data_IF_342813017632
#
_entry.id   IF_342813017632
#
_cell.length_a   1.000
_cell.length_b   1.000
_cell.length_c   1.000
_cell.angle_alpha   90.00
_cell.angle_beta   90.00
_cell.angle_gamma   90.00
#
_symmetry.space_group_name_H-M   'P 1'
#
loop_
_entity.id
_entity.type
_entity.pdbx_description
1 polymer ?
#
# COMPACT_ATOMS: atom_id res chain seq x y z
N UNK A 1 -15.72 -15.02 7.70
CA UNK A 1 -14.61 -15.99 7.71
C UNK A 1 -15.45 -16.83 6.96
N UNK A 2 -14.38 -17.56 5.79
CA UNK A 2 -14.75 -18.84 5.09
C UNK A 2 -14.14 -19.55 5.88
N UNK A 3 -15.35 -20.93 5.29
CA UNK A 3 -15.31 -22.69 5.83
C UNK A 3 -14.02 -23.03 4.55
N UNK A 4 -13.45 -24.35 5.66
CA UNK A 4 -12.51 -25.14 5.12
C UNK A 4 -12.80 -25.39 3.48
N UNK A 5 -14.37 -25.61 3.10
CA UNK A 5 -14.72 -26.04 1.54
C UNK A 5 -14.85 -25.09 0.78
N UNK A 6 -14.95 -23.59 1.48
CA UNK A 6 -14.61 -22.11 0.54
C UNK A 6 -13.27 -21.92 -0.01
N UNK A 7 -13.03 -22.03 1.18
CA UNK A 7 -11.50 -22.01 0.99
C UNK A 7 -10.66 -23.17 -0.73
N UNK A 8 -11.44 -24.20 -0.24
CA UNK A 8 -10.92 -24.93 -1.49
C UNK A 8 -11.73 -24.40 -3.13
N UNK A 9 -12.94 -23.55 -2.56
CA UNK A 9 -13.46 -23.20 -4.38
C UNK A 9 -12.61 -22.03 -4.43
N UNK A 10 -12.19 -21.06 -3.62
CA UNK A 10 -11.31 -19.94 -4.09
C UNK A 10 -10.13 -20.62 -4.33
N UNK A 11 -9.47 -21.51 -4.18
CA UNK A 11 -8.05 -21.87 -4.65
C UNK A 11 -8.62 -22.47 -6.17
N UNK A 12 -9.21 -23.29 -6.15
CA UNK A 12 -9.23 -24.09 -7.43
C UNK A 12 -9.75 -22.73 -8.77
N UNK A 13 -11.14 -21.56 -8.22
CA UNK A 13 -11.44 -20.28 -9.17
C UNK A 13 -10.12 -20.13 -9.44
N UNK A 14 -8.81 -20.09 -8.48
CA UNK A 14 -7.73 -18.80 -8.53
C UNK A 14 -6.85 -19.87 -9.68
N UNK A 15 -6.92 -21.21 -10.08
CA UNK A 15 -5.93 -22.27 -10.82
C UNK A 15 -6.53 -22.15 -12.36
N UNK A 16 -7.85 -22.15 -12.20
CA UNK A 16 -8.77 -22.97 -13.34
C UNK A 16 -9.10 -21.57 -13.90
N UNK A 17 -9.23 -20.34 -13.34
CA UNK A 17 -10.19 -19.54 -13.85
C UNK A 17 -11.79 -19.64 -13.54
N UNK A 18 -12.29 -19.41 -14.50
CA UNK A 18 -14.27 -18.93 -14.62
C UNK A 18 -14.58 -20.19 -15.04
N UNK A 19 -15.47 -21.16 -14.28
CA UNK A 19 -15.49 -22.72 -14.26
C UNK A 19 -17.12 -22.93 -13.69
N UNK A 20 -17.33 -23.97 -14.09
CA UNK A 20 -19.06 -24.43 -14.24
C UNK A 20 -19.15 -24.86 -12.03
N UNK A 21 -20.11 -25.20 -11.97
CA UNK A 21 -20.54 -25.75 -10.53
C UNK A 21 -20.18 -27.22 -10.69
N UNK A 22 -20.92 -27.46 -11.56
CA UNK A 22 -20.21 -29.51 -11.40
C UNK A 22 -18.39 -29.43 -11.86
N UNK A 23 -17.79 -28.98 -12.24
CA UNK A 23 -16.56 -28.79 -12.46
C UNK A 23 -15.89 -28.35 -11.06
N UNK A 24 -16.19 -27.37 -10.46
CA UNK A 24 -16.09 -27.21 -8.58
C UNK A 24 -16.32 -28.36 -8.20
N UNK A 25 -17.35 -28.96 -8.04
CA UNK A 25 -17.85 -30.27 -7.18
C UNK A 25 -16.84 -31.48 -7.21
N UNK A 26 -16.77 -31.50 -8.95
CA UNK A 26 -16.09 -32.76 -8.86
C UNK A 26 -14.53 -32.06 -8.23
N UNK A 27 -14.07 -30.97 -8.29
CA UNK A 27 -12.48 -30.92 -7.40
C UNK A 27 -12.76 -31.01 -6.17
N UNK A 28 -14.15 -30.23 -5.52
CA UNK A 28 -13.98 -31.03 -3.95
C UNK A 28 -13.98 -32.09 -3.68
N UNK A 29 -14.97 -32.66 -4.23
CA UNK A 29 -14.51 -34.79 -3.96
C UNK A 29 -13.22 -34.71 -4.50
N UNK A 30 -12.47 -34.66 -5.24
CA UNK A 30 -11.25 -35.25 -5.51
C UNK A 30 -10.46 -34.56 -4.08
N UNK A 31 -10.87 -33.29 -3.28
CA UNK A 31 -9.88 -33.24 -2.40
C UNK A 31 -10.85 -33.95 -0.95
N UNK A 32 -11.28 -34.60 -1.52
CA UNK A 32 -12.22 -35.37 0.23
C UNK A 32 -13.11 -34.01 0.85
N UNK A 33 -13.78 -33.17 -0.03
CA UNK A 33 -14.67 -32.26 0.57
C UNK A 33 -15.81 -32.46 0.04
N UNK A 34 -16.64 -33.57 0.62
CA UNK A 34 -18.10 -33.86 0.02
C UNK A 34 -18.72 -33.14 0.26
N UNK A 35 -19.88 -32.83 -0.11
CA UNK A 35 -21.10 -31.97 0.02
C UNK A 35 -22.33 -32.22 -0.96
N UNK A 36 -23.50 -31.98 -0.53
CA UNK A 36 -24.85 -32.04 -1.39
C UNK A 36 -24.96 -30.81 -2.30
N UNK A 37 -24.92 -30.99 -3.60
CA UNK A 37 -25.66 -30.07 -4.86
C UNK A 37 -26.00 -28.88 -4.05
N UNK A 38 -26.89 -28.95 -3.15
CA UNK A 38 -27.40 -27.69 -2.45
C UNK A 38 -26.66 -26.75 -1.65
N UNK A 39 -25.46 -27.57 -0.74
CA UNK A 39 -24.78 -27.66 -0.02
C UNK A 39 -23.55 -26.74 -0.47
N UNK A 40 -22.85 -27.21 -1.78
CA UNK A 40 -21.86 -26.64 -2.26
C UNK A 40 -22.70 -25.31 -2.86
N UNK A 41 -23.97 -25.18 -3.66
CA UNK A 41 -24.70 -23.98 -3.99
C UNK A 41 -24.90 -23.18 -2.76
N UNK A 42 -25.28 -23.51 -1.53
CA UNK A 42 -25.08 -22.10 -0.36
C UNK A 42 -23.63 -21.48 -0.42
N UNK A 43 -23.02 -22.37 -0.18
CA UNK A 43 -21.31 -22.09 -0.01
C UNK A 43 -20.99 -20.52 -1.54
N UNK A 44 -21.16 -21.35 -2.34
CA UNK A 44 -20.85 -20.68 -3.41
C UNK A 44 -22.41 -19.22 -3.59
N UNK A 45 -23.10 -19.18 -3.06
CA UNK A 45 -23.72 -17.97 -2.73
C UNK A 45 -23.72 -17.45 -1.61
N UNK A 46 -22.54 -17.82 -0.53
CA UNK A 46 -21.95 -17.12 0.24
C UNK A 46 -21.21 -16.12 -0.23
N UNK A 47 -20.18 -17.14 -1.19
CA UNK A 47 -19.01 -16.43 -1.63
C UNK A 47 -19.28 -15.08 -2.90
N UNK A 48 -20.52 -15.03 -3.22
CA UNK A 48 -20.77 -14.53 -4.03
C UNK A 48 -21.48 -13.03 -3.67
N UNK A 49 -22.32 -13.11 -2.33
CA UNK A 49 -22.92 -12.46 -1.40
C UNK A 49 -21.70 -11.60 -0.62
N UNK A 50 -20.61 -12.48 -0.44
CA UNK A 50 -18.97 -11.88 0.28
C UNK A 50 -18.48 -10.96 -0.62
N UNK A 51 -18.90 -10.78 -1.88
CA UNK A 51 -18.39 -10.55 -2.96
C UNK A 51 -16.68 -11.37 -3.63
N UNK A 52 -16.59 -12.24 -3.22
CA UNK A 52 -15.31 -13.00 -3.55
C UNK A 52 -15.07 -13.88 -4.56
N UNK A 53 -16.82 -13.93 -4.96
CA UNK A 53 -16.73 -14.79 -6.37
C UNK A 53 -17.72 -14.16 -7.04
N UNK A 54 -17.59 -14.10 -8.40
CA UNK A 54 -18.45 -13.44 -9.39
C UNK A 54 -19.48 -14.68 -10.29
N UNK A 55 -20.82 -14.55 -10.04
CA UNK A 55 -21.46 -15.39 -11.09
C UNK A 55 -21.95 -14.83 -12.24
N UNK A 56 -21.68 -15.26 -13.29
CA UNK A 56 -22.19 -14.78 -15.06
C UNK A 56 -23.15 -16.56 -15.40
N UNK A 57 -23.68 -15.49 -16.72
CA UNK A 57 -24.35 -16.75 -17.01
C UNK A 57 -25.93 -16.97 -16.57
N UNK A 58 -26.73 -18.12 -16.98
CA UNK A 58 -28.26 -18.52 -16.40
C UNK A 58 -28.09 -19.47 -16.65
N UNK A 59 -28.83 -20.25 -15.81
CA UNK A 59 -29.39 -21.90 -16.07
C UNK A 59 -27.63 -22.74 -16.04
N UNK A 60 -28.07 -23.61 -17.14
CA UNK A 60 -26.84 -24.72 -17.33
C UNK A 60 -25.23 -23.86 -17.37
N UNK A 61 -25.61 -22.53 -18.25
CA UNK A 61 -24.37 -21.63 -18.80
C UNK A 61 -23.76 -20.97 -17.38
N UNK A 62 -24.18 -21.15 -15.94
CA UNK A 62 -23.75 -20.64 -14.64
C UNK A 62 -22.42 -20.87 -15.13
N UNK A 63 -21.59 -19.65 -14.87
CA UNK A 63 -20.06 -19.59 -14.42
C UNK A 63 -19.57 -18.77 -13.14
N UNK A 64 -18.74 -19.73 -12.35
CA UNK A 64 -18.25 -18.57 -11.55
C UNK A 64 -16.62 -18.48 -11.34
N UNK A 65 -16.31 -17.51 -10.79
CA UNK A 65 -14.83 -16.56 -11.20
C UNK A 65 -14.44 -15.92 -9.63
N UNK A 66 -12.97 -15.95 -9.43
CA UNK A 66 -12.98 -14.94 -8.31
C UNK A 66 -13.39 -13.85 -9.29
N UNK A 67 -13.64 -12.94 -8.22
CA UNK A 67 -13.75 -11.82 -8.22
C UNK A 67 -12.81 -10.51 -8.22
N UNK A 68 -12.87 -9.68 -8.63
CA UNK A 68 -11.88 -8.81 -8.89
C UNK A 68 -10.78 -8.62 -7.66
N UNK A 69 -12.12 -8.25 -5.94
CA UNK A 69 -11.40 -8.16 -4.73
C UNK A 69 -10.59 -9.26 -4.94
N UNK A 70 -11.03 -10.05 -5.01
CA UNK A 70 -10.11 -11.71 -4.50
C UNK A 70 -9.34 -11.62 -5.31
N UNK A 71 -8.78 -12.19 -6.56
CA UNK A 71 -7.95 -11.83 -7.04
C UNK A 71 -6.67 -10.56 -6.52
N UNK A 72 -7.12 -9.48 -6.12
CA UNK A 72 -6.41 -8.51 -5.83
C UNK A 72 -5.62 -9.27 -4.37
N UNK A 73 -6.74 -9.36 -3.72
CA UNK A 73 -6.50 -9.14 -2.22
C UNK A 73 -5.92 -11.20 -2.31
N UNK A 74 -6.23 -11.85 -2.66
CA UNK A 74 -5.89 -13.77 -2.30
C UNK A 74 -4.48 -13.64 -2.11
N UNK A 75 -3.61 -13.73 -0.69
CA UNK A 75 -2.40 -14.94 -0.77
C UNK A 75 -1.58 -15.20 -2.07
N UNK A 76 -0.71 -14.31 -2.10
CA UNK A 76 0.54 -15.40 -2.86
C UNK A 76 1.89 -15.73 -1.87
N UNK A 77 2.25 -16.94 -2.84
CA UNK A 77 3.60 -17.40 -1.86
C UNK A 77 4.60 -16.45 -2.62
N UNK A 78 5.03 -15.79 -1.74
CA UNK A 78 5.64 -14.24 -2.00
C UNK A 78 7.10 -15.03 -2.27
N UNK A 79 7.50 -16.28 -1.34
CA UNK A 79 8.85 -16.90 -1.04
C UNK A 79 8.90 -17.42 -2.70
N UNK A 80 7.99 -18.41 -3.20
CA UNK A 80 8.15 -18.84 -3.87
C UNK A 80 8.03 -18.30 -5.67
N UNK A 81 7.40 -17.11 -5.28
CA UNK A 81 7.23 -16.11 -6.38
C UNK A 81 8.43 -15.24 -6.70
N UNK A 82 9.37 -14.47 -5.88
CA UNK A 82 10.54 -14.21 -5.95
C UNK A 82 11.65 -14.92 -5.85
N UNK A 83 11.70 -16.28 -5.75
CA UNK A 83 12.39 -17.64 -6.00
C UNK A 83 12.90 -17.39 -7.35
N UNK A 84 12.05 -17.44 -8.41
CA UNK A 84 11.61 -17.26 -9.87
C UNK A 84 12.66 -16.25 -10.54
N UNK A 85 13.41 -15.88 -11.22
CA UNK A 85 14.79 -14.76 -12.34
C UNK A 85 13.25 -13.50 -12.23
N UNK A 86 13.28 -12.69 -12.72
CA UNK A 86 12.60 -11.23 -13.00
C UNK A 86 11.73 -11.46 -14.31
N UNK A 87 12.82 -12.05 -14.96
CA UNK A 87 12.13 -12.70 -16.58
C UNK A 87 11.25 -14.40 -16.56
N UNK A 88 11.16 -14.61 -15.40
CA UNK A 88 10.39 -16.09 -15.50
C UNK A 88 9.32 -15.76 -14.72
N UNK A 89 9.27 -14.69 -14.12
CA UNK A 89 8.15 -14.10 -13.46
C UNK A 89 6.71 -14.03 -14.35
N UNK A 90 5.74 -14.35 -14.14
CA UNK A 90 4.83 -13.70 -14.87
C UNK A 90 3.84 -12.77 -14.46
N UNK A 91 3.95 -11.85 -15.29
CA UNK A 91 3.14 -10.33 -14.82
C UNK A 91 1.50 -10.69 -15.31
N UNK A 92 0.87 -9.98 -14.35
CA UNK A 92 -0.71 -9.95 -15.37
C UNK A 92 -0.92 -9.15 -16.14
N UNK A 93 -0.07 -7.59 -15.64
CA UNK A 93 0.12 -6.66 -16.94
C UNK A 93 1.60 -6.29 -16.97
N UNK A 94 2.38 -5.88 -17.85
CA UNK A 94 3.53 -5.68 -18.54
C UNK A 94 3.79 -3.79 -18.48
N UNK A 95 1.87 -3.14 -18.29
CA UNK A 95 1.84 -2.12 -18.50
C UNK A 95 0.90 -1.23 -17.20
N UNK A 96 1.49 -0.10 -17.01
CA UNK A 96 0.54 0.39 -16.23
C UNK A 96 -1.40 -0.14 -16.39
N UNK A 97 -2.46 -0.58 -15.20
CA UNK A 97 -3.54 -1.09 -15.50
C UNK A 97 -4.37 0.06 -14.93
N UNK A 98 -4.83 0.81 -15.83
CA UNK A 98 -5.81 1.66 -15.62
C UNK A 98 -7.35 1.10 -14.37
N UNK A 99 -8.07 -0.07 -14.76
CA UNK A 99 -9.27 -1.28 -14.13
C UNK A 99 -8.35 -1.40 -12.71
N UNK A 100 -7.39 -1.47 -12.25
CA UNK A 100 -6.57 -1.38 -10.80
C UNK A 100 -7.50 -0.50 -10.03
N UNK A 101 -7.42 1.16 -10.59
CA UNK A 101 -7.80 2.35 -9.73
C UNK A 101 -9.43 1.85 -9.72
N UNK A 102 -9.97 1.48 -10.52
CA UNK A 102 -11.66 1.71 -10.29
C UNK A 102 -12.14 0.53 -9.82
N UNK A 103 -11.09 -0.52 -9.22
CA UNK A 103 -11.57 -1.85 -9.10
C UNK A 103 -11.22 -2.04 -7.40
N UNK A 104 -9.90 -1.28 -6.80
CA UNK A 104 -9.95 -0.81 -5.32
C UNK A 104 -10.59 -0.52 -4.82
N UNK A 105 -11.22 -1.33 -3.82
CA UNK A 105 -12.66 -0.40 -3.17
C UNK A 105 -12.66 -1.79 -1.64
N UNK A 106 -12.92 -1.25 -0.15
CA UNK A 106 -12.86 -2.23 0.33
C UNK A 106 -11.55 -2.86 1.09
N UNK A 107 -10.85 -2.23 0.86
CA UNK A 107 -9.42 -3.49 1.06
C UNK A 107 -9.44 -3.75 2.59
N UNK A 108 -9.75 -3.18 3.13
CA UNK A 108 -9.73 -3.70 4.94
C UNK A 108 -11.70 -5.11 5.19
N UNK A 109 -11.16 -5.96 5.62
CA UNK A 109 -12.12 -6.58 6.13
C UNK A 109 -12.87 -6.20 7.64
N UNK A 110 -14.21 -6.52 7.93
CA UNK A 110 -14.96 -6.14 9.08
C UNK A 110 -13.82 -6.41 10.09
N UNK A 111 -13.17 -7.30 10.64
CA UNK A 111 -12.25 -7.54 11.15
C UNK A 111 -11.33 -6.68 11.84
N UNK A 112 -10.29 -6.50 10.20
CA UNK A 112 -9.28 -5.17 10.44
C UNK A 112 -9.77 -4.02 10.94
N UNK A 113 -10.93 -3.57 10.44
CA UNK A 113 -11.61 -2.26 10.48
C UNK A 113 -11.75 -1.96 12.26
N UNK A 114 -12.55 -3.20 12.53
CA UNK A 114 -12.23 -2.99 13.98
C UNK A 114 -11.53 -3.33 14.99
N UNK A 115 -10.70 -3.82 14.68
CA UNK A 115 -8.93 -4.11 15.35
C UNK A 115 -8.56 -2.55 15.07
N UNK A 116 -8.17 -1.90 13.92
CA UNK A 116 -7.26 -0.87 13.54
C UNK A 116 -8.03 0.42 14.42
N UNK A 117 -9.67 0.39 14.40
CA UNK A 117 -10.15 1.79 15.03
C UNK A 117 -10.05 1.71 16.35
N UNK A 118 -9.87 0.38 17.02
CA UNK A 118 -9.81 -0.08 18.54
C UNK A 118 -8.10 0.64 19.14
N UNK A 119 -7.45 0.22 18.36
CA UNK A 119 -5.40 0.64 18.15
C UNK A 119 -5.66 1.84 18.08
N UNK A 120 -6.38 2.52 16.91
CA UNK A 120 -6.20 3.83 16.73
C UNK A 120 -6.86 5.09 18.26
N UNK A 121 -8.06 4.53 18.42
CA UNK A 121 -8.97 5.10 19.75
C UNK A 121 -7.99 4.74 21.05
N UNK A 122 -6.83 3.65 21.20
CA UNK A 122 -5.52 3.56 22.03
C UNK A 122 -5.04 5.15 22.09
N UNK A 123 -4.30 5.16 20.76
CA UNK A 123 -3.60 6.39 20.34
C UNK A 123 -3.78 7.17 20.67
N UNK A 124 -5.19 8.25 20.17
CA UNK A 124 -5.86 9.16 20.99
C UNK A 124 -5.53 9.16 22.46
N UNK A 125 -6.19 8.09 22.94
CA UNK A 125 -6.19 8.29 24.51
C UNK A 125 -4.77 8.42 25.62
N UNK A 126 -3.62 7.95 24.65
CA UNK A 126 -2.09 7.86 25.00
C UNK A 126 -1.93 9.40 24.72
N UNK A 127 -1.74 9.95 23.29
CA UNK A 127 -1.73 11.22 22.96
C UNK A 127 -2.28 12.16 23.90
N UNK A 128 -3.93 12.37 24.41
CA UNK A 128 -4.50 12.86 25.12
C UNK A 128 -3.69 13.36 26.68
N UNK A 129 -2.57 12.16 27.32
CA UNK A 129 -2.26 12.28 28.74
C UNK A 129 -1.22 13.00 28.48
N UNK A 130 -0.28 13.23 27.20
CA UNK A 130 0.83 13.96 27.20
C UNK A 130 0.49 14.98 27.50
N UNK A 131 1.43 15.82 28.18
CA UNK A 131 2.04 17.20 27.67
C UNK A 131 2.49 17.52 26.46
N UNK A 132 1.82 19.14 26.03
CA UNK A 132 2.58 19.47 24.73
C UNK A 132 4.38 18.59 25.09
N UNK A 133 4.95 19.19 25.53
CA UNK A 133 6.49 18.82 25.53
C UNK A 133 6.77 17.78 25.32
N UNK A 134 5.73 16.44 26.17
CA UNK A 134 6.56 15.08 25.77
C UNK A 134 5.27 15.09 23.84
N UNK A 135 4.66 15.27 24.19
CA UNK A 135 3.97 14.91 22.84
C UNK A 135 4.79 15.85 21.52
N UNK A 136 5.63 16.49 21.48
CA UNK A 136 6.64 17.06 20.56
C UNK A 136 7.54 16.28 20.43
N UNK A 137 7.83 15.38 21.66
CA UNK A 137 9.53 14.42 21.69
C UNK A 137 8.62 13.45 20.81
N UNK A 138 7.86 12.82 21.04
CA UNK A 138 7.31 11.63 20.30
C UNK A 138 6.97 11.62 19.10
N UNK A 139 6.29 13.18 18.53
CA UNK A 139 6.81 13.83 16.60
C UNK A 139 8.46 13.25 16.69
N UNK A 140 9.02 14.47 17.91
CA UNK A 140 10.22 14.19 16.76
C UNK A 140 11.16 12.91 16.68
N UNK A 141 10.91 11.92 17.95
CA UNK A 141 11.39 10.80 17.45
C UNK A 141 10.70 9.68 16.37
N UNK A 142 9.34 10.15 16.15
CA UNK A 142 8.97 9.68 14.61
C UNK A 142 9.47 9.94 13.65
N UNK A 143 9.35 10.77 13.81
CA UNK A 143 9.96 12.18 12.40
C UNK A 143 11.71 11.50 12.17
N UNK A 144 12.85 11.00 13.05
CA UNK A 144 14.13 10.80 12.84
C UNK A 144 13.96 9.35 12.37
N UNK A 145 12.98 8.58 13.31
CA UNK A 145 13.02 7.40 12.52
C UNK A 145 12.60 7.10 11.40
N UNK A 146 11.25 7.78 10.80
CA UNK A 146 10.50 7.81 9.37
C UNK A 146 11.51 8.29 8.69
N UNK A 147 12.58 9.20 8.66
CA UNK A 147 13.27 10.02 7.77
C UNK A 147 14.62 9.07 7.82
N UNK A 148 14.83 8.58 8.28
CA UNK A 148 15.86 7.50 8.13
C UNK A 148 15.53 6.26 7.74
N UNK A 149 14.27 5.58 8.25
CA UNK A 149 13.80 4.15 7.68
C UNK A 149 13.74 4.97 6.34
N UNK A 150 12.67 5.33 5.83
CA UNK A 150 11.98 5.90 4.39
C UNK A 150 13.34 6.16 3.28
N UNK A 151 14.63 7.55 3.83
CA UNK A 151 15.43 7.18 2.93
C UNK A 151 16.13 5.79 2.66
N UNK A 152 16.58 4.91 4.28
CA UNK A 152 17.10 3.72 3.80
C UNK A 152 16.77 2.98 3.10
N UNK A 153 14.88 2.26 2.94
CA UNK A 153 14.36 1.67 1.71
C UNK A 153 14.78 2.25 0.44
N UNK A 154 14.90 3.12 0.00
CA UNK A 154 15.55 4.04 -0.94
C UNK A 154 16.97 4.01 -1.30
N UNK A 155 17.72 3.72 -0.58
CA UNK A 155 19.12 2.79 -0.74
C UNK A 155 20.52 4.12 0.30
N UNK A 156 19.98 4.90 0.86
CA UNK A 156 20.96 5.52 1.73
C UNK A 156 21.08 4.70 3.00
N UNK A 157 22.51 5.29 3.00
CA UNK A 157 23.09 4.60 4.02
C UNK A 157 23.22 5.26 5.57
N UNK A 158 22.81 6.10 5.59
CA UNK A 158 22.52 6.66 7.03
C UNK A 158 21.91 5.73 7.93
N UNK A 159 22.97 5.56 9.13
CA UNK A 159 21.98 5.07 10.16
C UNK A 159 21.57 5.92 11.33
N UNK A 160 20.46 5.34 11.91
CA UNK A 160 19.81 5.52 12.80
C UNK A 160 20.09 6.95 13.70
N UNK A 161 21.27 6.71 14.11
CA UNK A 161 21.78 7.58 15.15
C UNK A 161 22.73 9.03 14.53
N UNK A 162 23.34 8.34 13.37
CA UNK A 162 23.55 9.56 11.85
C UNK A 162 22.32 10.54 11.57
N UNK A 163 21.44 9.75 11.54
CA UNK A 163 19.92 10.46 10.93
C UNK A 163 19.44 11.47 12.15
N UNK A 164 19.85 11.20 13.60
CA UNK A 164 19.43 11.49 14.77
C UNK A 164 20.42 12.40 15.16
N UNK A 165 21.69 12.74 14.68
CA UNK A 165 22.89 13.67 14.67
C UNK A 165 22.10 14.80 13.91
N UNK A 166 22.49 14.08 12.61
CA UNK A 166 22.12 15.41 11.64
C UNK A 166 20.83 16.33 11.57
N UNK A 167 19.42 15.46 12.19
CA UNK A 167 18.97 16.40 12.25
C UNK A 167 18.22 17.37 13.59
N UNK A 168 19.03 16.93 14.65
CA UNK A 168 19.25 17.53 16.00
C UNK A 168 20.34 18.74 15.84
N UNK A 169 21.56 18.29 15.82
CA UNK A 169 22.71 19.31 15.21
C UNK A 169 23.22 19.53 14.13
N UNK A 170 22.52 19.76 12.95
CA UNK A 170 22.69 19.72 11.73
C UNK A 170 24.43 19.37 11.31
N UNK A 171 24.31 18.03 11.90
CA UNK A 171 25.95 17.25 11.75
C UNK A 171 26.11 16.50 10.84
N UNK A 172 26.26 16.64 9.70
CA UNK A 172 26.52 15.62 8.52
C UNK A 172 27.60 14.60 8.71
N UNK A 173 27.23 13.41 8.53
CA UNK A 173 27.71 11.79 8.77
C UNK A 173 28.78 11.89 7.94
N UNK A 174 30.13 11.33 8.25
CA UNK A 174 31.62 11.14 7.86
C UNK A 174 31.08 10.30 6.99
N UNK A 175 31.47 10.83 5.63
CA UNK A 175 31.90 9.64 4.24
C UNK A 175 29.99 9.17 3.65
N UNK A 176 29.29 10.54 4.32
CA UNK A 176 28.01 10.62 3.50
C UNK A 176 28.20 11.27 2.45
N UNK A 177 27.28 11.05 1.08
CA UNK A 177 27.15 12.34 0.59
C UNK A 177 26.54 13.46 0.58
N UNK A 178 25.90 14.57 -0.15
CA UNK A 178 25.57 15.95 0.14
C UNK A 178 23.64 15.43 0.04
N UNK A 179 24.02 14.41 -1.45
CA UNK A 179 22.52 13.59 -1.85
C UNK A 179 21.77 13.15 -0.83
N UNK A 180 22.25 11.67 0.07
CA UNK A 180 22.00 11.65 1.02
C UNK A 180 21.70 12.10 2.21
N UNK A 181 22.71 12.93 2.54
CA UNK A 181 22.29 14.39 3.33
C UNK A 181 20.82 15.46 3.07
N UNK A 182 20.96 15.58 2.25
CA UNK A 182 19.59 16.12 1.64
C UNK A 182 18.06 15.54 1.44
N UNK A 183 18.45 14.35 1.09
CA UNK A 183 17.52 13.53 1.40
C UNK A 183 16.90 12.96 2.83
N UNK A 184 17.93 12.97 3.60
CA UNK A 184 17.30 12.35 5.21
C UNK A 184 17.00 14.36 5.68
N UNK A 185 17.45 15.19 5.36
CA UNK A 185 16.66 16.34 5.79
C UNK A 185 15.39 16.73 5.27
N UNK A 186 15.16 16.35 4.12
CA UNK A 186 14.00 16.80 3.11
C UNK A 186 12.55 15.73 3.98
N UNK A 187 12.93 14.65 4.24
CA UNK A 187 12.19 13.92 4.80
C UNK A 187 11.31 14.28 5.95
N UNK A 188 12.01 15.04 7.02
CA UNK A 188 12.14 15.73 7.93
C UNK A 188 11.46 17.27 7.76
N UNK A 189 11.33 17.62 6.42
CA UNK A 189 10.84 18.96 6.27
C UNK A 189 9.58 19.15 5.68
N UNK A 190 9.45 17.56 5.18
CA UNK A 190 7.99 17.33 4.62
C UNK A 190 7.02 16.95 5.37
N UNK A 191 7.59 16.10 6.47
CA UNK A 191 6.54 15.97 7.79
C UNK A 191 6.51 17.06 8.40
N UNK A 192 7.08 17.71 8.64
CA UNK A 192 7.05 19.28 9.23
C UNK A 192 5.94 20.15 8.60
N UNK A 193 6.32 20.23 7.41
CA UNK A 193 5.16 20.54 6.48
C UNK A 193 3.88 20.19 6.34
N UNK A 194 3.54 18.61 6.50
CA UNK A 194 2.64 18.54 7.01
C UNK A 194 1.59 18.50 8.43
N UNK A 195 2.57 18.60 9.37
CA UNK A 195 2.40 18.74 10.92
C UNK A 195 1.71 20.27 10.83
N UNK A 196 2.33 21.24 10.71
CA UNK A 196 1.61 22.49 10.63
C UNK A 196 0.38 22.50 9.98
N UNK A 197 -0.27 21.74 9.42
CA UNK A 197 -1.63 21.62 9.02
C UNK A 197 -2.06 20.28 8.18
N UNK A 198 -2.55 19.58 9.54
CA UNK A 198 -2.94 18.09 8.89
C UNK A 198 -4.10 18.52 8.31
N UNK A 199 -5.12 19.45 8.78
CA UNK A 199 -6.64 19.29 8.03
C UNK A 199 -6.52 19.61 6.72
N UNK A 200 -5.32 20.14 5.96
CA UNK A 200 -5.03 20.21 4.98
C UNK A 200 -5.35 19.27 4.01
N UNK A 201 -5.39 17.84 4.46
CA UNK A 201 -5.10 16.35 3.92
C UNK A 201 -6.16 16.12 3.84
N UNK A 202 -7.65 16.62 4.85
CA UNK A 202 -8.80 15.24 4.55
C UNK A 202 -9.32 15.87 2.91
N UNK A 203 -9.10 16.19 2.55
CA UNK A 203 -9.68 16.05 1.01
C UNK A 203 -8.07 16.75 0.06
N UNK A 204 -7.76 15.10 -0.66
CA UNK A 204 -6.55 15.21 -1.60
C UNK A 204 -6.70 15.93 -2.73
N UNK A 205 -5.97 16.56 -3.55
CA UNK A 205 -5.66 17.05 -4.72
C UNK A 205 -4.50 16.58 -5.37
N UNK A 206 -4.33 16.82 -6.77
CA UNK A 206 -3.05 16.40 -7.13
C UNK A 206 -1.76 17.48 -6.77
N UNK A 207 -2.52 18.84 -6.99
CA UNK A 207 -1.65 20.00 -6.06
C UNK A 207 -1.07 19.44 -4.98
N UNK A 208 -1.87 19.08 -4.06
CA UNK A 208 -1.32 18.79 -2.78
C UNK A 208 0.04 17.36 -2.58
N UNK A 209 -0.49 16.53 -3.60
CA UNK A 209 0.67 15.59 -3.89
C UNK A 209 1.50 15.78 -4.59
N UNK A 210 1.71 16.94 -5.69
CA UNK A 210 3.37 17.94 -6.34
C UNK A 210 3.53 18.87 -4.99
N UNK A 211 3.09 19.60 -4.20
CA UNK A 211 3.36 19.82 -3.03
C UNK A 211 4.10 19.12 -2.18
N UNK A 212 3.89 17.86 -1.79
CA UNK A 212 4.73 17.02 -0.72
C UNK A 212 6.03 16.98 -1.72
N UNK A 213 5.86 16.04 -2.97
CA UNK A 213 7.35 15.85 -3.51
C UNK A 213 7.95 17.43 -4.12
N UNK A 214 7.63 18.32 -3.61
CA UNK A 214 8.38 19.29 -3.95
C UNK A 214 9.53 20.15 -3.02
N UNK A 215 8.65 19.49 -1.86
CA UNK A 215 9.72 19.34 -0.27
C UNK A 215 10.41 18.27 -0.17
N UNK A 216 10.39 17.09 -0.61
CA UNK A 216 11.09 16.07 -0.25
C UNK A 216 12.31 16.06 -1.80
N UNK A 217 12.04 16.75 -2.83
CA UNK A 217 13.20 16.85 -3.91
C UNK A 217 13.56 18.37 -3.94
N UNK A 218 13.26 19.04 -2.83
CA UNK A 218 14.11 19.97 -2.50
C UNK A 218 15.62 20.10 -2.46
N UNK A 219 16.61 21.15 -3.17
CA UNK A 219 17.63 20.65 -3.07
C UNK A 219 18.39 19.21 -3.99
N UNK A 220 17.66 18.80 -4.76
CA UNK A 220 18.17 17.59 -4.92
C UNK A 220 17.69 17.92 -6.93
N UNK A 221 18.60 17.57 -7.27
CA UNK A 221 18.62 17.27 -8.95
C UNK A 221 17.32 16.33 -9.82
N UNK A 222 16.25 16.98 -9.14
CA UNK A 222 15.00 16.11 -9.70
C UNK A 222 13.95 17.19 -9.85
N UNK A 223 13.70 17.13 -11.43
CA UNK A 223 12.68 17.95 -12.42
C UNK A 223 10.94 18.02 -11.39
N UNK A 224 10.40 19.27 -11.10
CA UNK A 224 9.56 19.37 -10.81
C UNK A 224 8.22 19.19 -11.04
N UNK A 225 7.04 18.52 -10.28
CA UNK A 225 5.98 18.36 -11.12
C UNK A 225 5.86 17.18 -12.16
N UNK A 226 5.10 16.31 -12.73
CA UNK A 226 4.35 15.43 -13.45
C UNK A 226 5.22 14.89 -14.79
N UNK A 227 5.77 13.82 -14.21
CA UNK A 227 7.33 13.98 -15.86
C UNK A 227 6.31 13.92 -16.78
N UNK A 228 7.03 14.07 -17.84
CA UNK A 228 6.98 13.23 -19.16
C UNK A 228 7.99 12.54 -19.64
N UNK A 229 7.72 11.37 -19.81
CA UNK A 229 8.73 10.07 -20.40
C UNK A 229 8.87 8.75 -19.94
N UNK A 230 9.54 7.91 -20.35
CA UNK A 230 9.62 6.74 -19.66
C UNK A 230 10.93 6.68 -18.44
N UNK A 231 10.04 6.04 -17.14
CA UNK A 231 11.19 5.49 -16.06
C UNK A 231 10.86 4.46 -15.82
N UNK A 232 12.03 3.71 -15.81
CA UNK A 232 12.66 2.34 -15.13
C UNK A 232 12.45 1.99 -13.14
N UNK A 233 12.20 0.83 -13.33
CA UNK A 233 11.56 0.34 -11.97
C UNK A 233 12.93 -1.06 -11.30
N UNK A 234 13.98 -0.49 -10.94
CA UNK A 234 14.38 -1.65 -10.72
C UNK A 234 14.17 -3.22 -9.81
N UNK A 235 14.14 -4.09 -10.45
CA UNK A 235 13.61 -5.80 -10.11
C UNK A 235 12.91 -5.94 -10.35
N UNK A 236 11.76 -5.67 -11.10
CA UNK A 236 10.78 -5.69 -11.81
C UNK A 236 10.57 -5.04 -13.42
N UNK A 237 10.08 -6.03 -14.24
CA UNK A 237 9.57 -5.86 -15.45
C UNK A 237 7.93 -4.93 -15.93
N UNK A 238 7.62 -4.21 -14.84
CA UNK A 238 6.74 -3.75 -14.87
C UNK A 238 7.07 -1.95 -15.37
N UNK A 239 6.38 -1.49 -16.32
CA UNK A 239 6.85 -0.26 -17.18
C UNK A 239 5.79 0.45 -16.80
N UNK A 240 5.90 1.43 -16.22
CA UNK A 240 4.99 2.71 -15.90
C UNK A 240 4.00 3.67 -17.00
N UNK A 241 3.14 4.42 -16.56
CA UNK A 241 3.07 5.12 -17.58
C UNK A 241 3.81 5.69 -18.38
N UNK A 242 4.23 6.34 -19.68
CA UNK A 242 5.05 7.03 -19.99
C UNK A 242 4.65 8.53 -20.33
N UNK A 243 3.56 8.73 -20.89
CA UNK A 243 3.03 9.92 -21.23
C UNK A 243 1.95 10.89 -19.92
N UNK A 244 2.48 12.33 -20.05
CA UNK A 244 1.94 12.77 -19.08
C UNK A 244 0.78 13.16 -18.64
N UNK A 245 -0.38 12.91 -19.91
CA UNK A 245 -1.49 13.33 -19.56
C UNK A 245 -2.22 11.38 -19.11
N UNK A 246 -1.68 10.58 -19.57
CA UNK A 246 -2.17 10.07 -18.91
C UNK A 246 -1.90 9.62 -17.32
N UNK A 247 -0.36 10.11 -17.29
CA UNK A 247 -0.24 10.17 -16.07
C UNK A 247 -1.00 11.48 -15.01
N UNK A 248 -1.20 12.35 -15.21
CA UNK A 248 -2.33 13.50 -14.81
C UNK A 248 -3.66 12.75 -14.65
N UNK A 249 -4.23 11.67 -15.59
CA UNK A 249 -5.53 11.16 -15.44
C UNK A 249 -5.43 9.95 -14.43
N UNK A 250 -4.57 9.29 -14.46
CA UNK A 250 -4.10 7.78 -13.24
C UNK A 250 -4.44 8.72 -11.65
N UNK A 251 -3.48 9.80 -11.72
CA UNK A 251 -3.55 10.67 -10.27
C UNK A 251 -4.81 11.66 -10.44
N UNK A 252 -5.58 12.10 -10.87
CA UNK A 252 -6.68 12.55 -11.12
C UNK A 252 -7.78 11.53 -10.40
N UNK A 253 -7.87 9.99 -11.14
CA UNK A 253 -8.61 8.91 -10.83
C UNK A 253 -8.50 8.37 -9.25
N UNK A 254 -6.85 8.66 -9.05
CA UNK A 254 -6.58 8.09 -7.79
C UNK A 254 -7.17 9.27 -6.69
N UNK A 255 -7.23 10.44 -6.71
CA UNK A 255 -7.57 11.49 -5.84
C UNK A 255 -9.50 11.31 -5.76
N UNK A 256 -9.80 10.97 -6.50
CA UNK A 256 -11.79 10.38 -6.15
C UNK A 256 -11.49 9.44 -6.03
N UNK A 257 -10.54 8.45 -6.03
CA UNK A 257 -10.38 7.14 -5.35
C UNK A 257 -10.82 7.39 -3.59
N UNK A 258 -9.28 8.14 -3.52
CA UNK A 258 -8.99 8.50 -2.31
C UNK A 258 -10.28 8.98 -1.13
N UNK A 259 -10.95 10.14 -2.02
CA UNK A 259 -12.09 10.88 -1.35
C UNK A 259 -12.84 10.27 -1.51
N UNK A 260 -13.51 9.59 -2.03
CA UNK A 260 -14.80 8.55 -1.77
C UNK A 260 -14.36 7.23 -0.66
N UNK A 261 -13.10 6.65 -0.62
CA UNK A 261 -12.94 6.02 0.57
C UNK A 261 -13.25 6.69 1.76
N UNK A 262 -13.81 5.86 2.75
CA UNK A 262 -14.37 6.22 4.19
C UNK A 262 -13.19 6.08 5.23
N UNK A 263 -12.84 5.05 4.71
CA UNK A 263 -11.85 4.15 5.73
C UNK A 263 -11.00 5.09 5.92
N UNK A 264 -9.87 5.74 6.72
CA UNK A 264 -8.66 6.49 6.79
C UNK A 264 -7.22 5.29 7.00
N UNK A 265 -7.58 4.22 7.15
CA UNK A 265 -6.36 3.58 6.80
C UNK A 265 -6.33 3.06 5.50
N UNK A 266 -7.57 2.70 5.16
CA UNK A 266 -7.47 2.16 3.73
C UNK A 266 -7.41 3.26 2.25
N UNK A 267 -7.38 4.69 2.40
CA UNK A 267 -7.08 5.87 1.88
C UNK A 267 -5.75 5.87 2.17
N UNK A 268 -5.17 5.56 3.58
CA UNK A 268 -3.68 5.93 2.98
C UNK A 268 -2.90 4.50 2.51
N UNK A 269 -3.39 3.64 2.58
CA UNK A 269 -2.87 2.21 1.95
C UNK A 269 -2.78 2.72 0.06
N UNK A 270 -4.34 2.89 -0.08
CA UNK A 270 -4.54 3.50 -1.35
C UNK A 270 -3.42 4.29 -2.12
N UNK A 271 -3.31 5.21 -1.32
CA UNK A 271 -2.44 6.46 -1.41
C UNK A 271 -0.88 5.84 -1.52
N UNK A 272 -0.25 5.19 -0.60
CA UNK A 272 0.82 4.87 -0.99
C UNK A 272 1.18 3.76 -2.22
N UNK A 273 0.15 3.01 -2.35
CA UNK A 273 0.47 1.99 -3.51
C UNK A 273 0.40 2.59 -4.59
N UNK A 274 -0.67 3.37 -5.08
CA UNK A 274 -1.14 3.83 -5.90
C UNK A 274 0.37 5.05 -6.70
N UNK A 275 0.58 5.87 -6.05
CA UNK A 275 1.68 6.52 -6.21
C UNK A 275 2.70 5.63 -6.49
N UNK A 276 3.16 5.18 -5.94
CA UNK A 276 4.31 4.21 -6.18
C UNK A 276 3.87 3.18 -7.23
N UNK A 277 2.80 3.01 -7.84
CA UNK A 277 2.35 2.47 -8.90
C UNK A 277 2.45 2.88 -10.46
N UNK A 278 1.94 4.20 -10.42
CA UNK A 278 2.07 5.44 -11.43
C UNK A 278 3.21 6.06 -11.40
N UNK A 279 3.85 6.22 -10.80
CA UNK A 279 5.58 6.62 -10.60
C UNK A 279 5.09 8.02 -11.42
N UNK A 280 4.25 8.81 -10.72
CA UNK A 280 4.21 10.13 -11.69
C UNK A 280 5.08 11.05 -11.87
N UNK A 281 6.35 11.12 -10.83
CA UNK A 281 7.46 12.04 -10.61
C UNK A 281 9.14 10.92 -11.27
N UNK A 282 9.98 11.96 -11.71
CA UNK A 282 11.08 11.13 -12.50
C UNK A 282 11.74 10.84 -11.24
N UNK A 283 11.69 11.06 -9.78
CA UNK A 283 12.28 10.40 -8.85
C UNK A 283 11.11 10.82 -7.16
N UNK A 284 11.50 10.17 -6.76
CA UNK A 284 10.98 10.42 -5.37
C UNK A 284 9.79 10.38 -4.78
N UNK A 285 9.13 9.27 -5.86
CA UNK A 285 7.53 8.94 -6.17
C UNK A 285 7.67 7.78 -4.48
N UNK A 286 8.49 6.88 -4.15
CA UNK A 286 7.61 5.96 -3.04
C UNK A 286 8.05 6.82 -1.55
N UNK A 287 8.82 7.98 -1.50
CA UNK A 287 9.30 8.46 -1.15
C UNK A 287 7.81 9.56 -0.52
N UNK A 288 7.49 10.34 -1.58
CA UNK A 288 6.19 10.86 -1.99
C UNK A 288 5.42 10.07 -1.12
N UNK A 289 4.82 9.09 -1.35
CA UNK A 289 3.49 8.00 -1.17
C UNK A 289 4.03 7.71 0.12
N UNK A 290 4.67 7.31 0.83
CA UNK A 290 5.26 7.33 2.98
C UNK A 290 4.56 8.97 3.22
N UNK A 291 4.93 9.78 2.68
CA UNK A 291 4.61 10.83 3.40
C UNK A 291 3.33 11.47 3.26
N UNK A 292 2.73 11.38 2.11
CA UNK A 292 1.37 11.19 1.82
C UNK A 292 0.70 10.68 2.47
N UNK A 293 0.63 9.33 2.58
CA UNK A 293 -0.22 8.01 4.07
C UNK A 293 -0.32 8.56 4.80
N UNK A 294 1.15 9.33 5.56
CA UNK A 294 0.77 9.57 6.62
C UNK A 294 0.14 11.16 7.12
N UNK A 295 0.20 11.81 6.19
CA UNK A 295 -0.68 13.41 5.95
C UNK A 295 -2.19 13.07 5.88
N UNK A 296 -2.75 11.65 4.84
CA UNK A 296 -4.00 11.40 5.26
C UNK A 296 -4.37 10.77 6.67
N UNK A 297 -3.41 9.98 7.31
CA UNK A 297 -3.15 9.59 8.36
C UNK A 297 -3.92 10.62 9.88
N UNK A 298 -2.91 11.85 9.70
CA UNK A 298 -2.41 12.98 10.24
C UNK A 298 -4.14 13.20 10.38
N UNK A 299 -4.59 13.62 9.30
CA UNK A 299 -5.59 14.28 9.02
C UNK A 299 -7.03 14.17 9.34
N UNK A 300 -7.28 13.28 9.82
CA UNK A 300 -8.20 12.39 10.82
C UNK A 300 -7.42 11.68 11.85
N UNK A 301 -6.67 12.54 12.56
CA UNK A 301 -5.92 12.06 13.71
C UNK A 301 -5.70 10.53 14.17
N UNK A 302 -5.14 9.81 12.73
CA UNK A 302 -4.26 8.20 13.50
C UNK A 302 -3.01 8.65 13.47
N UNK A 303 -2.64 7.67 14.08
CA UNK A 303 -1.63 7.16 14.34
C UNK A 303 -0.47 7.26 13.09
N UNK A 304 0.70 8.29 12.87
CA UNK A 304 1.68 8.18 11.80
C UNK A 304 2.52 7.23 11.85
N UNK A 305 3.17 6.60 10.27
CA UNK A 305 4.03 5.32 10.20
C UNK A 305 5.50 5.91 10.62
N UNK A 306 6.85 5.44 11.05
CA UNK A 306 7.44 5.59 10.95
C UNK A 306 8.39 4.55 9.76
N UNK A 307 7.68 3.13 9.52
CA UNK A 307 7.64 2.46 8.71
C UNK A 307 9.12 1.84 9.59
N UNK A 308 9.74 1.91 10.75
CA UNK A 308 10.72 1.55 11.27
C UNK A 308 11.10 0.21 11.35
N UNK A 309 9.70 -0.34 11.54
CA UNK A 309 9.87 -2.22 11.67
C UNK A 309 10.06 -2.90 11.11
N UNK A 310 9.74 -2.04 9.55
CA UNK A 310 9.31 -3.31 8.46
C UNK A 310 11.08 -3.56 7.92
N UNK A 311 11.05 -4.68 7.10
CA UNK A 311 12.40 -5.08 6.26
C UNK A 311 12.63 -4.80 4.98
N UNK A 312 13.68 -3.51 4.47
CA UNK A 312 13.56 -2.95 3.14
C UNK A 312 13.12 -3.83 2.35
N UNK A 313 12.79 -5.03 1.99
CA UNK A 313 13.54 -6.23 0.95
C UNK A 313 11.98 -5.96 0.47
N UNK A 314 11.14 -6.78 1.89
CA UNK A 314 10.26 -7.07 2.08
C UNK A 314 9.12 -6.02 1.71
N UNK A 315 9.64 -4.82 2.21
CA UNK A 315 8.70 -3.93 1.82
C UNK A 315 9.00 -3.47 -0.07
N UNK A 316 10.03 -3.98 -0.42
CA UNK A 316 10.38 -3.84 -2.08
C UNK A 316 9.33 -4.96 -2.72
N UNK A 317 9.52 -5.80 -1.85
CA UNK A 317 8.83 -6.99 -2.45
C UNK A 317 6.97 -6.94 -2.39
N UNK A 318 6.43 -6.43 -1.58
CA UNK A 318 4.97 -5.98 -1.29
C UNK A 318 4.69 -5.35 -2.36
N UNK A 319 5.56 -4.25 -2.87
CA UNK A 319 5.58 -3.31 -4.23
C UNK A 319 5.54 -3.79 -5.66
N UNK A 320 6.62 -4.62 -5.76
CA UNK A 320 7.15 -5.10 -6.55
C UNK A 320 5.54 -6.04 -6.97
N UNK A 321 5.03 -7.20 -5.91
CA UNK A 321 4.03 -7.62 -6.17
C UNK A 321 3.06 -7.03 -6.48
N UNK A 322 2.37 -5.78 -6.03
CA UNK A 322 1.38 -5.41 -6.53
C UNK A 322 2.07 -5.32 -7.75
N UNK A 323 3.04 -4.36 -8.22
CA UNK A 323 3.11 -3.71 -9.84
C UNK A 323 3.02 -5.30 -11.03
N UNK A 324 2.98 -6.14 -10.83
CA UNK A 324 3.58 -7.34 -11.54
C UNK A 324 1.81 -8.07 -11.31
N UNK A 325 1.28 -7.98 -10.25
CA UNK A 325 0.37 -9.20 -10.12
C UNK A 325 -1.02 -8.30 -10.03
N UNK A 326 -1.16 -7.10 -9.21
CA UNK A 326 -1.70 -6.23 -9.20
C UNK A 326 -2.78 -6.20 -7.68
N UNK A 327 -1.83 -7.63 -6.65
CA UNK A 327 -2.44 -8.02 -5.60
C UNK A 327 -1.91 -7.21 -4.45
N UNK A 328 -2.81 -6.57 -3.49
CA UNK A 328 -2.32 -6.17 -2.58
C UNK A 328 -2.06 -6.71 -1.33
N UNK A 329 -2.22 -8.10 -1.37
CA UNK A 329 -2.56 -9.29 -0.11
C UNK A 329 -1.26 -8.97 1.05
N UNK A 330 0.27 -8.75 0.57
CA UNK A 330 1.19 -8.87 1.01
C UNK A 330 1.48 -7.44 1.47
N UNK A 331 1.49 -6.39 0.53
CA UNK A 331 1.69 -4.71 0.92
C UNK A 331 0.77 -4.55 2.13
N UNK A 332 -0.64 -4.72 2.02
CA UNK A 332 -1.61 -4.90 2.81
C UNK A 332 -1.39 -5.31 4.07
N UNK A 333 -0.90 -6.61 4.36
CA UNK A 333 0.05 -7.32 5.89
C UNK A 333 0.69 -5.99 6.31
N UNK A 334 2.03 -5.77 5.57
CA UNK A 334 2.96 -5.09 6.19
C UNK A 334 2.53 -4.00 6.43
N UNK A 335 1.42 -2.94 5.81
CA UNK A 335 1.45 -1.76 6.17
C UNK A 335 0.42 -1.70 7.20
N UNK A 336 -0.29 -2.61 7.55
CA UNK A 336 -1.06 -2.83 9.04
C UNK A 336 -0.18 -3.64 10.05
N UNK A 337 0.61 -3.93 9.80
CA UNK A 337 1.57 -4.44 10.78
C UNK A 337 2.56 -3.58 10.84
N UNK A 338 2.81 -2.12 10.08
CA UNK A 338 3.68 -0.96 10.42
C UNK A 338 2.96 -0.32 11.34
N UNK A 339 1.30 -0.33 11.08
CA UNK A 339 -0.13 0.83 11.64
C UNK A 339 0.20 0.05 13.14
N UNK A 340 0.27 -1.11 13.59
CA UNK A 340 0.21 -1.94 15.04
C UNK A 340 1.58 -1.49 15.68
N UNK A 341 2.76 -1.88 15.08
CA UNK A 341 3.72 -1.20 15.66
C UNK A 341 3.91 0.14 15.65
N UNK A 342 3.43 0.84 15.73
CA UNK A 342 3.39 2.34 15.48
C UNK A 342 2.63 2.91 16.24
N UNK A 343 1.90 2.49 17.07
CA UNK A 343 0.29 2.63 17.86
C UNK A 343 1.11 1.62 19.21
N UNK A 344 1.73 1.14 19.17
CA UNK A 344 2.27 0.13 20.27
C UNK A 344 3.69 0.97 20.72
N UNK A 345 4.46 1.75 19.99
CA UNK A 345 5.90 2.10 20.27
C UNK A 345 5.88 3.61 20.27
N UNK A 346 4.15 4.24 20.08
CA UNK A 346 4.58 5.68 20.06
C UNK A 346 3.45 5.89 20.80
N UNK A 347 3.88 7.47 22.20
CA UNK A 347 2.88 8.10 22.47
C UNK A 347 2.19 7.32 23.58
#
# INVERSE_FOLDING_TARGET
MTNKRQDFILIYLKNQGSSSREAIERYLHQQGHTGSKITILRDLDKLVSAHLVKKSGAGKATKYALSVYSTQTFPIDVEAYFAKDIDERELRSERFNFDVVRELYQLLNANEIAELTSLNESFRQKKARLSPRLLQKEFERLTVELAWKSSKIEGNTYTLLDTERLLKENIPAKGKTAEETQMVINHKKALDYVLEDPAYYRELTVAKIEEIHTVLTSGLNVAKGIRSGMVGIVGTNYRPLDNKFQIQEALEQLVVLVNQTKNTIEKALLAVLMISYIQPFEDGNKRTSRILGNAILLADDFCPLSYRSVDEVEYKKGIILFYEQNNISYFKQLFLEQFRCAVSKYF
#
